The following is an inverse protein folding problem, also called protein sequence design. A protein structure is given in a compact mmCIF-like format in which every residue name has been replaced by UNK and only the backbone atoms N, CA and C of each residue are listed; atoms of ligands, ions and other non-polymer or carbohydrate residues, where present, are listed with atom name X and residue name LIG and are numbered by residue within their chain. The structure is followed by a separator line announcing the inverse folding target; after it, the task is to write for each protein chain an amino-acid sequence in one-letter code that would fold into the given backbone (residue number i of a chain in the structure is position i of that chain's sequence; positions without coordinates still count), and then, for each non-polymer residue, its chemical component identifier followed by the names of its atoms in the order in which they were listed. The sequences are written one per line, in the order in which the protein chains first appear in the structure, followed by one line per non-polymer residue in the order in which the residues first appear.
data_IF_332198892906
#
_entry.id   IF_332198892906
#
_cell.length_a   1.000
_cell.length_b   1.000
_cell.length_c   1.000
_cell.angle_alpha   90.00
_cell.angle_beta   90.00
_cell.angle_gamma   90.00
#
_symmetry.space_group_name_H-M   'P 1'
#
loop_
_entity.id
_entity.type
_entity.pdbx_description
1 polymer ?
#
# COMPACT_ATOMS: atom_id res chain seq x y z
N UNK A 1 -1.49 9.98 -4.41
CA UNK A 1 -2.94 10.29 -3.98
C UNK A 1 -3.33 9.68 -3.03
N UNK A 2 -3.15 8.49 -3.36
CA UNK A 2 -3.71 7.16 -2.54
C UNK A 2 -3.20 6.90 -1.16
N UNK A 3 -2.23 7.35 -0.72
CA UNK A 3 -1.96 7.01 0.45
C UNK A 3 -2.80 8.40 1.27
N UNK A 4 -2.94 9.20 0.99
CA UNK A 4 -3.77 10.28 1.66
C UNK A 4 -5.35 10.13 2.03
N UNK A 5 -5.34 9.35 0.89
CA UNK A 5 -6.86 8.76 0.64
C UNK A 5 -6.81 6.90 1.60
N UNK A 6 -5.42 6.87 2.02
CA UNK A 6 -5.61 5.62 2.71
C UNK A 6 -6.04 6.09 4.08
N UNK A 7 -4.92 7.45 4.52
CA UNK A 7 -4.94 8.24 5.40
C UNK A 7 -6.50 8.43 6.00
N UNK A 8 -6.98 8.55 5.41
CA UNK A 8 -8.26 9.55 5.33
C UNK A 8 -9.58 8.32 5.89
N UNK A 9 -9.50 7.25 4.99
CA UNK A 9 -10.03 5.79 5.64
C UNK A 9 -9.79 5.53 6.47
N UNK A 10 -8.38 5.30 7.29
CA UNK A 10 -8.27 5.50 8.58
C UNK A 10 -8.44 6.36 9.21
N UNK A 11 -8.56 7.22 9.61
CA UNK A 11 -8.87 8.51 10.39
C UNK A 11 -10.59 8.11 10.78
N UNK A 12 -11.56 8.13 9.27
CA UNK A 12 -12.77 7.90 9.69
C UNK A 12 -13.25 6.90 10.28
N UNK A 13 -12.02 5.34 9.83
CA UNK A 13 -12.81 4.28 10.40
C UNK A 13 -12.31 4.28 11.88
N UNK A 14 -11.16 5.06 12.69
CA UNK A 14 -11.08 5.46 14.00
C UNK A 14 -12.26 6.25 14.51
N UNK A 15 -12.67 7.25 14.34
CA UNK A 15 -14.22 8.03 14.36
C UNK A 15 -15.62 7.11 14.14
N UNK A 16 -15.37 6.71 13.27
CA UNK A 16 -16.97 5.50 13.48
C UNK A 16 -16.65 4.36 14.65
N UNK A 17 -15.36 3.74 15.16
CA UNK A 17 -15.03 3.15 15.87
C UNK A 17 -15.33 3.64 17.47
N UNK A 18 -15.02 4.94 17.65
CA UNK A 18 -14.77 5.63 18.61
C UNK A 18 -16.35 5.96 19.37
N UNK A 19 -16.90 6.49 18.27
CA UNK A 19 -19.08 6.82 18.33
C UNK A 19 -19.47 5.38 18.69
N UNK A 20 -19.29 4.81 17.92
CA UNK A 20 -19.96 3.25 18.15
C UNK A 20 -19.31 2.54 19.63
N UNK A 21 -18.21 2.80 19.64
CA UNK A 21 -17.93 2.13 21.15
C UNK A 21 -18.98 3.58 22.28
N UNK A 22 -18.79 4.92 22.33
CA UNK A 22 -19.78 5.39 23.22
C UNK A 22 -21.01 5.23 22.91
N UNK A 23 -21.57 5.09 21.55
CA UNK A 23 -23.09 4.80 21.84
C UNK A 23 -23.46 3.41 22.46
N UNK A 24 -22.82 2.63 22.28
CA UNK A 24 -22.87 1.51 23.40
C UNK A 24 -22.73 1.49 24.58
N UNK A 25 -21.12 2.16 25.51
CA UNK A 25 -21.52 2.11 26.83
C UNK A 25 -22.31 3.20 26.85
N UNK A 26 -23.22 4.54 26.25
CA UNK A 26 -24.08 5.52 26.58
C UNK A 26 -25.34 4.17 26.76
N UNK A 27 -25.58 4.07 25.58
CA UNK A 27 -27.19 2.98 25.98
C UNK A 27 -27.25 1.58 26.45
N UNK A 28 -25.81 1.42 27.22
CA UNK A 28 -26.31 0.29 27.92
C UNK A 28 -25.89 -1.39 26.83
N UNK A 29 -25.91 -1.42 26.07
CA UNK A 29 -26.10 -1.99 24.67
C UNK A 29 -24.99 -2.76 24.23
N UNK A 30 -24.25 -4.04 24.37
CA UNK A 30 -23.40 -4.64 24.11
C UNK A 30 -23.40 -3.97 22.49
N UNK A 31 -21.69 -4.69 22.26
CA UNK A 31 -21.21 -4.12 20.85
C UNK A 31 -21.81 -5.36 19.89
N UNK A 32 -22.51 -4.07 19.06
CA UNK A 32 -22.80 -5.41 17.25
C UNK A 32 -21.75 -6.49 17.01
N UNK A 33 -21.12 -7.13 17.24
CA UNK A 33 -20.19 -8.37 16.61
C UNK A 33 -20.23 -7.78 15.07
N UNK A 34 -21.36 -7.66 14.66
CA UNK A 34 -20.97 -7.73 12.88
C UNK A 34 -20.56 -5.84 12.35
N UNK A 35 -21.04 -5.13 13.59
CA UNK A 35 -20.46 -3.76 13.12
C UNK A 35 -19.17 -3.29 13.59
N UNK A 36 -18.45 -3.74 14.49
CA UNK A 36 -17.04 -4.17 14.57
C UNK A 36 -16.32 -4.49 13.61
N UNK A 37 -16.96 -5.58 13.29
CA UNK A 37 -16.12 -6.41 12.07
C UNK A 37 -16.12 -5.78 10.44
N UNK A 38 -17.30 -5.28 10.31
CA UNK A 38 -17.38 -4.28 9.22
C UNK A 38 -16.28 -3.18 9.37
N UNK A 39 -16.04 -2.32 10.30
CA UNK A 39 -14.79 -1.00 10.61
C UNK A 39 -13.39 -2.05 10.97
N UNK A 40 -13.57 -2.91 11.23
CA UNK A 40 -11.83 -3.94 10.94
C UNK A 40 -11.65 -3.37 9.18
N UNK A 41 -12.78 -4.45 8.71
CA UNK A 41 -12.62 -4.45 7.49
C UNK A 41 -12.07 -3.02 6.62
N UNK A 42 -13.14 -2.07 6.59
CA UNK A 42 -12.47 -1.00 6.17
C UNK A 42 -11.14 -0.44 6.56
N UNK A 43 -10.85 -0.32 8.06
CA UNK A 43 -9.46 -0.09 8.41
C UNK A 43 -8.10 -0.88 7.77
N UNK A 44 -8.30 -2.20 7.73
CA UNK A 44 -7.88 -3.03 6.73
C UNK A 44 -7.57 -2.17 5.15
N UNK A 45 -8.64 -1.87 4.78
CA UNK A 45 -8.33 -1.79 3.08
C UNK A 45 -7.88 -0.50 3.37
N UNK A 46 -8.14 0.67 4.04
CA UNK A 46 -7.43 1.67 4.58
C UNK A 46 -5.67 1.80 4.66
N UNK A 47 -5.40 0.16 5.40
CA UNK A 47 -4.34 0.13 5.69
C UNK A 47 -3.29 -0.70 4.21
N UNK A 48 -4.02 -1.00 3.63
CA UNK A 48 -3.75 -1.88 1.94
C UNK A 48 -2.99 -0.80 0.77
N UNK A 49 -4.25 0.43 1.00
CA UNK A 49 -3.97 1.74 0.24
C UNK A 49 -2.76 2.56 0.74
N UNK A 50 -2.10 1.97 1.90
CA UNK A 50 -0.86 2.83 2.51
C UNK A 50 0.37 2.42 1.90
N UNK A 51 -0.16 0.94 1.47
CA UNK A 51 1.53 0.16 0.99
C UNK A 51 1.45 0.49 -0.61
N UNK A 52 2.53 1.24 -1.05
CA UNK A 52 3.28 1.42 -2.29
C UNK A 52 3.01 -0.45 -2.55
N UNK A 53 2.11 -0.25 -3.80
CA UNK A 53 2.10 -1.68 -4.62
C UNK A 53 3.22 -1.49 -5.39
N UNK A 54 4.34 -2.49 -4.63
CA UNK A 54 5.73 -2.82 -5.05
C UNK A 54 5.45 -3.50 -6.61
N UNK A 55 4.42 -4.07 -6.70
CA UNK A 55 4.42 -5.43 -8.15
C UNK A 55 4.22 -4.39 -8.95
N UNK A 56 4.43 -2.79 -9.10
CA UNK A 56 4.78 -2.32 -10.84
C UNK A 56 6.25 -1.35 -10.90
N UNK A 57 7.42 -2.18 -10.08
CA UNK A 57 8.80 -1.55 -10.81
C UNK A 57 8.93 -3.07 -11.66
N UNK A 58 8.38 -4.07 -12.11
CA UNK A 58 9.60 -4.78 -12.77
C UNK A 58 9.21 -4.89 -14.59
N UNK A 59 8.68 -3.77 -15.07
CA UNK A 59 9.22 -3.58 -16.39
C UNK A 59 9.53 -2.04 -16.77
N UNK A 60 10.77 -2.33 -17.36
CA UNK A 60 11.28 -0.56 -17.19
C UNK A 60 12.58 -0.32 -15.89
N UNK A 61 13.34 -0.59 -15.71
CA UNK A 61 14.53 -0.43 -16.47
C UNK A 61 15.53 -1.75 -15.99
N UNK A 62 15.35 -2.85 -17.30
CA UNK A 62 16.31 -3.47 -16.90
C UNK A 62 18.25 -2.80 -17.09
N UNK A 63 18.65 -2.91 -15.87
CA UNK A 63 20.02 -2.39 -15.29
C UNK A 63 20.44 -3.34 -16.11
N UNK A 64 21.08 -3.14 -17.49
CA UNK A 64 22.10 -3.62 -18.49
C UNK A 64 23.34 -3.04 -17.50
N UNK A 65 23.99 -4.21 -16.61
CA UNK A 65 25.12 -3.71 -15.74
C UNK A 65 25.86 -3.50 -16.67
N UNK A 66 26.86 -1.89 -16.21
CA UNK A 66 27.91 -1.69 -16.87
C UNK A 66 28.86 -2.69 -17.06
N UNK A 67 29.18 -3.75 -16.70
CA UNK A 67 30.02 -4.39 -17.21
C UNK A 67 29.54 -5.46 -18.56
N UNK A 68 28.23 -5.62 -18.86
CA UNK A 68 27.50 -6.04 -19.94
C UNK A 68 27.69 -4.61 -20.84
N UNK A 69 27.79 -3.90 -21.01
CA UNK A 69 28.05 -2.07 -21.68
C UNK A 69 29.19 -2.31 -21.97
N UNK A 70 30.33 -2.68 -21.05
CA UNK A 70 32.18 -2.32 -21.16
C UNK A 70 32.40 -3.54 -22.27
N UNK A 71 31.64 -5.14 -21.96
CA UNK A 71 31.85 -6.23 -22.63
C UNK A 71 31.28 -6.13 -24.12
N UNK A 72 30.35 -5.22 -24.30
CA UNK A 72 29.82 -5.35 -25.69
C UNK A 72 30.65 -4.28 -26.91
N UNK A 73 31.40 -2.83 -25.43
CA UNK A 73 32.27 -1.75 -26.70
C UNK A 73 33.29 -2.38 -26.94
N UNK A 74 34.08 -2.97 -25.97
CA UNK A 74 35.50 -3.98 -26.16
C UNK A 74 35.43 -5.09 -27.58
N UNK A 75 34.57 -5.87 -27.49
CA UNK A 75 33.85 -6.47 -28.20
C UNK A 75 33.66 -6.05 -29.89
N UNK A 76 33.11 -4.37 -29.99
CA UNK A 76 32.83 -3.83 -31.10
C UNK A 76 34.01 -3.29 -31.83
N UNK A 77 34.71 -2.89 -30.89
CA UNK A 77 36.08 -2.19 -30.80
C UNK A 77 36.92 -3.34 -31.87
N UNK A 78 37.37 -4.52 -31.39
CA UNK A 78 38.15 -5.58 -31.89
C UNK A 78 38.08 -5.77 -33.21
N UNK A 79 36.24 -6.02 -34.04
CA UNK A 79 35.76 -6.18 -34.92
C UNK A 79 36.39 -4.89 -36.44
N UNK A 80 36.89 -3.95 -35.65
CA UNK A 80 36.94 -2.85 -36.50
C UNK A 80 38.43 -2.90 -36.97
N UNK A 81 39.47 -3.65 -36.81
CA UNK A 81 40.59 -3.30 -36.75
C UNK A 81 40.95 -4.70 -37.84
#
# INVERSE_FOLDING_TARGET
MYRLFGFLIISLSLLTASIVWQVAMVAGQGLHTISVGLILIVLILGILLLIPNSKSQNKEDVFVSDEEIEAELLNSNHKNK
#
